data_IF_105357163996
#
_entry.id   IF_105357163996
#
_cell.length_a   1.000
_cell.length_b   1.000
_cell.length_c   1.000
_cell.angle_alpha   90.00
_cell.angle_beta   90.00
_cell.angle_gamma   90.00
#
_symmetry.space_group_name_H-M   'P 1'
#
loop_
_entity.id
_entity.type
_entity.pdbx_description
1 polymer ?
#
# COMPACT_ATOMS: atom_id res chain seq x y z
N UNK A 1 -3.90 10.94 1.85
CA UNK A 1 -4.82 11.08 1.07
C UNK A 1 -4.54 10.54 -0.18
N UNK A 2 -5.57 10.13 -0.77
CA UNK A 2 -6.08 9.64 -2.19
C UNK A 2 -6.22 10.04 -3.04
N UNK A 3 -5.07 10.49 -4.54
CA UNK A 3 -4.83 11.55 -5.44
C UNK A 3 -5.25 10.56 -6.67
N UNK A 4 -5.82 10.96 -7.67
CA UNK A 4 -5.86 10.69 -8.58
C UNK A 4 -4.44 9.90 -9.86
N UNK A 5 -3.62 10.16 -9.59
CA UNK A 5 -2.19 9.70 -9.46
C UNK A 5 -1.59 8.31 -8.96
N UNK A 6 -2.42 8.59 -7.92
CA UNK A 6 -1.72 7.47 -6.58
C UNK A 6 -1.52 6.04 -7.67
N UNK A 7 -0.03 5.15 -6.99
CA UNK A 7 -0.58 4.13 -7.35
C UNK A 7 -0.37 2.92 -6.69
N UNK A 8 -0.66 1.81 -7.22
CA UNK A 8 -0.45 0.33 -6.03
C UNK A 8 1.16 0.57 -5.65
N UNK A 9 1.91 1.00 -5.75
CA UNK A 9 3.49 0.92 -5.35
C UNK A 9 4.01 2.18 -4.16
N UNK A 10 2.97 3.27 -4.58
CA UNK A 10 3.10 4.23 -3.66
C UNK A 10 1.86 3.52 -2.00
N UNK A 11 1.15 2.25 -1.82
CA UNK A 11 0.37 2.13 -1.12
C UNK A 11 1.64 0.73 -0.11
N UNK A 12 2.11 -0.03 -1.18
CA UNK A 12 2.31 -1.13 -1.18
C UNK A 12 3.73 -0.67 -0.25
N UNK A 13 4.08 -0.02 -1.68
CA UNK A 13 6.09 -0.32 -1.35
C UNK A 13 5.98 -0.29 -2.91
N UNK A 14 7.73 -0.27 -3.15
CA UNK A 14 8.64 -0.53 -4.29
C UNK A 14 9.96 -1.06 -3.91
N UNK A 15 10.38 -1.72 -5.01
CA UNK A 15 12.02 -2.32 -4.71
C UNK A 15 12.58 -1.25 -5.98
N UNK A 16 13.22 -1.17 -4.80
CA UNK A 16 14.85 0.40 -5.51
C UNK A 16 15.65 -0.48 -5.29
N UNK A 17 16.32 -0.17 -6.82
CA UNK A 17 17.82 -0.89 -6.78
C UNK A 17 18.97 0.40 -6.45
N UNK A 18 19.39 -0.05 -5.33
CA UNK A 18 20.97 0.88 -4.71
C UNK A 18 22.09 0.62 -5.11
N UNK A 19 22.32 2.12 -5.67
CA UNK A 19 23.92 1.93 -6.55
C UNK A 19 25.28 1.65 -5.74
N UNK A 20 25.10 2.06 -4.52
CA UNK A 20 25.81 1.86 -3.62
C UNK A 20 26.14 0.71 -2.99
N UNK A 21 25.33 -0.43 -2.95
CA UNK A 21 25.66 -1.96 -2.29
C UNK A 21 25.33 -2.86 -3.79
N UNK A 22 24.65 -2.02 -4.85
CA UNK A 22 24.46 -3.13 -6.22
C UNK A 22 23.39 -4.05 -5.75
N UNK A 23 22.34 -3.60 -4.89
CA UNK A 23 21.45 -4.96 -4.31
C UNK A 23 19.90 -3.88 -4.98
N UNK A 24 19.04 -4.70 -4.97
CA UNK A 24 17.78 -4.33 -4.85
C UNK A 24 17.16 -4.73 -3.17
N UNK A 25 16.73 -3.20 -2.98
CA UNK A 25 16.42 -2.58 -1.58
C UNK A 25 14.65 -2.86 -1.52
N UNK A 26 14.14 -3.26 -0.74
CA UNK A 26 12.19 -3.31 -0.88
C UNK A 26 12.01 -2.16 0.23
N UNK A 27 11.38 -0.96 -0.22
CA UNK A 27 11.06 -0.16 0.86
C UNK A 27 9.14 0.13 0.57
N UNK A 28 9.10 -0.57 2.04
CA UNK A 28 7.54 -0.59 2.67
C UNK A 28 6.79 0.84 1.85
N UNK A 29 5.63 0.45 1.77
CA UNK A 29 5.12 1.60 1.76
C UNK A 29 4.13 1.59 2.98
N UNK A 30 3.36 2.69 3.25
CA UNK A 30 2.43 2.56 4.31
C UNK A 30 1.96 2.01 5.03
N UNK A 31 0.68 1.16 4.08
CA UNK A 31 0.03 0.36 4.33
C UNK A 31 0.80 -1.57 5.47
N UNK A 32 2.35 -0.75 5.52
CA UNK A 32 2.83 -1.81 6.47
C UNK A 32 2.67 -1.34 7.88
N UNK A 33 2.11 -0.22 8.43
CA UNK A 33 1.43 0.07 9.56
C UNK A 33 0.48 -0.46 10.16
N UNK A 34 0.52 -0.81 11.85
CA UNK A 34 -0.66 -1.18 12.43
C UNK A 34 -2.01 -0.35 12.04
N UNK A 35 -1.79 0.79 11.59
CA UNK A 35 -3.35 1.59 11.75
C UNK A 35 -2.77 2.84 10.57
N UNK A 36 -3.87 2.70 9.19
CA UNK A 36 -3.69 3.64 8.35
C UNK A 36 -4.81 4.35 8.49
N UNK A 37 -4.42 5.69 8.15
CA UNK A 37 -5.86 6.37 8.14
C UNK A 37 -5.75 7.04 6.78
N UNK A 38 -6.89 6.81 5.88
CA UNK A 38 -7.07 7.24 4.62
C UNK A 38 -7.98 8.37 4.20
N UNK A 39 -7.99 9.68 3.16
CA UNK A 39 -8.40 10.51 3.29
C UNK A 39 -8.90 10.38 1.67
N UNK A 40 -10.21 10.75 1.37
CA UNK A 40 -10.86 10.82 0.01
C UNK A 40 -10.62 9.35 -0.78
N UNK A 41 -10.74 8.21 -0.27
CA UNK A 41 -10.68 6.80 -0.96
C UNK A 41 -11.16 6.95 -2.32
N UNK A 42 -12.34 7.69 -2.58
CA UNK A 42 -12.95 7.61 -4.18
C UNK A 42 -12.04 8.35 -4.97
N UNK A 43 -11.12 9.11 -4.27
CA UNK A 43 -10.13 9.40 -5.60
C UNK A 43 -9.63 8.92 -6.20
N UNK A 44 -8.74 7.93 -5.60
CA UNK A 44 -7.26 7.54 -6.44
C UNK A 44 -7.96 6.24 -7.68
N UNK A 45 -7.32 5.92 -8.60
CA UNK A 45 -7.86 4.93 -9.47
C UNK A 45 -8.12 3.80 -9.20
N UNK A 46 -9.00 3.06 -9.73
CA UNK A 46 -9.30 1.34 -9.09
C UNK A 46 -7.97 0.56 -9.04
N UNK A 47 -6.93 0.14 -9.96
CA UNK A 47 -6.26 -0.30 -9.82
C UNK A 47 -5.43 0.09 -8.05
N UNK A 48 -5.20 0.91 -7.92
CA UNK A 48 -5.29 1.47 -6.53
C UNK A 48 -6.18 1.19 -5.39
N UNK A 49 -7.20 1.13 -5.33
CA UNK A 49 -8.01 0.94 -4.44
C UNK A 49 -8.21 -1.30 -4.26
N UNK A 50 -7.99 -1.27 -5.52
CA UNK A 50 -8.01 -2.87 -5.54
C UNK A 50 -6.60 -3.63 -4.64
N UNK A 51 -5.74 -3.00 -5.14
CA UNK A 51 -4.17 -3.27 -4.07
C UNK A 51 -4.43 -2.85 -2.62
N UNK A 52 -5.43 -2.02 -1.90
CA UNK A 52 -5.60 -1.83 -0.63
C UNK A 52 -6.35 -2.97 -0.40
N UNK A 53 -7.29 -3.21 -1.14
CA UNK A 53 -8.36 -3.99 -0.44
C UNK A 53 -7.98 -5.54 -0.76
N UNK A 54 -7.19 -5.56 -1.27
CA UNK A 54 -6.20 -7.16 -1.25
C UNK A 54 -5.52 -7.45 -0.12
N UNK A 55 -5.19 -6.28 0.05
CA UNK A 55 -4.26 -6.28 1.19
C UNK A 55 -4.88 -5.97 2.53
N UNK A 56 -6.18 -5.81 2.59
CA UNK A 56 -6.91 -5.40 3.55
C UNK A 56 -7.83 -7.39 3.98
N UNK A 57 -8.17 -7.87 2.86
CA UNK A 57 -8.86 -9.29 2.91
C UNK A 57 -7.52 -9.92 3.35
N UNK A 58 -6.18 -10.27 2.14
CA UNK A 58 -5.54 -10.95 2.49
C UNK A 58 -4.92 -10.62 4.33
N UNK A 59 -4.33 -10.16 4.55
CA UNK A 59 -3.73 -8.94 5.77
C UNK A 59 -2.46 -9.64 5.52
N UNK A 60 -1.86 -9.51 4.12
CA UNK A 60 -0.26 -9.59 3.87
C UNK A 60 -0.16 -8.53 2.78
N UNK A 61 1.47 -8.49 2.05
CA UNK A 61 1.50 -7.67 1.22
C UNK A 61 2.69 -8.68 0.53
N UNK A 62 2.16 -8.94 -1.07
CA UNK A 62 3.58 -9.86 -1.86
C UNK A 62 4.09 -9.21 -3.03
N UNK A 63 5.47 -8.82 -2.73
CA UNK A 63 5.95 -8.21 -4.02
C UNK A 63 7.40 -8.82 -4.59
N UNK A 64 7.13 -8.98 -5.78
CA UNK A 64 8.26 -9.31 -6.51
C UNK A 64 8.91 -11.00 -5.45
N UNK A 65 7.54 -12.11 -5.78
CA UNK A 65 7.71 -13.49 -5.04
C UNK A 65 7.63 -13.13 -3.43
N UNK A 66 7.97 -12.37 -2.96
CA UNK A 66 8.22 -12.37 -1.46
C UNK A 66 7.12 -12.00 -0.71
N UNK A 67 6.13 -12.41 0.66
CA UNK A 67 5.01 -12.26 0.66
C UNK A 67 5.48 -11.92 2.20
N UNK A 68 5.15 -10.97 2.85
CA UNK A 68 5.10 -9.69 3.97
C UNK A 68 3.85 -9.82 4.41
N UNK A 69 3.63 -10.56 6.09
CA UNK A 69 2.75 -10.47 6.91
C UNK A 69 2.39 -9.46 7.78
N UNK A 70 1.20 -8.82 7.43
CA UNK A 70 0.81 -7.38 8.39
C UNK A 70 0.54 -7.99 9.69
N UNK A 71 1.62 -7.07 10.65
CA UNK A 71 1.09 -8.02 12.09
C UNK A 71 -0.22 -7.06 12.82
N UNK A 72 -0.52 -8.13 13.89
CA UNK A 72 -1.60 -7.68 13.99
C UNK A 72 -1.18 -6.75 15.45
N UNK A 73 -2.95 -5.78 15.46
CA UNK A 73 -4.07 -5.39 14.18
C UNK A 73 -3.46 -4.45 12.91
N UNK A 74 -4.08 -4.90 11.85
CA UNK A 74 -4.16 -4.37 10.76
C UNK A 74 -5.76 -3.66 10.48
N UNK A 75 -5.69 -1.86 10.63
CA UNK A 75 -7.12 -1.30 10.62
C UNK A 75 -6.55 -0.27 9.94
N UNK A 76 -7.62 -0.35 8.68
CA UNK A 76 -7.85 0.99 8.05
C UNK A 76 -9.11 1.52 8.04
N UNK A 77 -8.77 2.69 8.30
CA UNK A 77 -10.10 3.97 8.13
C UNK A 77 -9.85 4.66 7.26
N UNK A 78 -10.80 5.03 6.63
CA UNK A 78 -10.72 5.79 5.26
C UNK A 78 -12.21 7.02 5.18
N UNK A 79 -11.50 8.35 4.66
CA UNK A 79 -12.95 9.00 4.57
C UNK A 79 -13.14 8.70 3.18
N UNK A 80 -14.28 9.46 2.71
CA UNK A 80 -15.38 9.14 1.39
C UNK A 80 -15.85 10.45 1.40
N UNK A 81 -15.62 11.39 -0.01
CA UNK A 81 -16.16 12.73 -0.17
C UNK A 81 -17.47 12.25 -1.35
N UNK A 82 -18.50 12.72 -0.80
CA UNK A 82 -19.87 12.65 -1.88
C UNK A 82 -19.50 13.10 -3.35
N UNK A 83 -20.01 11.69 -4.09
CA UNK A 83 -20.35 12.03 -5.21
C UNK A 83 -21.57 13.14 -5.96
#
# INVERSE_FOLDING_TARGET
QFTPDLMPSDIIGTTVFNQKTSEFEFHHGPLFSNMVLIDEINRSPAKTQSALFEVMEERQITVDGTTHLLPPPFMVMATQNPV
#
